data_IF_614585167313
#
_entry.id   IF_614585167313
#
_cell.length_a   1.000
_cell.length_b   1.000
_cell.length_c   1.000
_cell.angle_alpha   90.00
_cell.angle_beta   90.00
_cell.angle_gamma   90.00
#
_symmetry.space_group_name_H-M   'P 1'
#
loop_
_entity.id
_entity.type
_entity.pdbx_description
1 polymer ?
#
# COMPACT_ATOMS: atom_id res chain seq x y z
N UNK A 1 -3.31 37.61 -25.42
CA UNK A 1 -3.11 37.17 -26.84
C UNK A 1 -2.42 35.60 -26.10
N UNK A 2 -3.81 34.77 -26.75
CA UNK A 2 -3.53 33.06 -26.45
C UNK A 2 -2.59 32.94 -26.76
N UNK A 3 -1.24 32.04 -26.01
CA UNK A 3 -0.71 31.31 -26.24
C UNK A 3 -0.66 29.93 -26.86
N UNK A 4 -0.19 30.23 -28.34
CA UNK A 4 -0.92 29.07 -29.47
C UNK A 4 0.46 28.22 -28.93
N UNK A 5 -0.33 26.99 -28.45
CA UNK A 5 0.30 25.60 -28.04
C UNK A 5 1.39 25.00 -29.02
N UNK A 6 2.51 25.43 -29.54
CA UNK A 6 3.30 24.31 -30.68
C UNK A 6 2.85 22.88 -30.73
N UNK A 7 2.36 22.56 -31.78
CA UNK A 7 1.92 21.34 -32.21
C UNK A 7 2.66 20.44 -32.94
N UNK A 8 2.83 19.08 -33.15
CA UNK A 8 3.62 18.34 -33.62
C UNK A 8 3.75 18.72 -35.23
N UNK A 9 2.46 20.06 -35.63
CA UNK A 9 2.87 20.31 -37.01
C UNK A 9 3.45 20.62 -37.75
N UNK A 10 3.36 22.07 -36.09
CA UNK A 10 4.66 23.29 -36.11
C UNK A 10 6.23 22.86 -36.60
N UNK A 11 6.16 21.38 -35.69
CA UNK A 11 7.60 20.87 -35.15
C UNK A 11 7.78 20.19 -36.85
N UNK A 12 6.77 19.49 -37.74
CA UNK A 12 6.42 18.72 -38.89
C UNK A 12 7.00 19.88 -39.63
N UNK A 13 6.99 20.82 -40.17
CA UNK A 13 7.15 22.32 -40.79
C UNK A 13 8.59 22.71 -40.42
N UNK A 14 8.57 22.93 -39.20
CA UNK A 14 10.22 23.24 -39.32
C UNK A 14 11.10 22.68 -39.30
N UNK A 15 10.86 21.04 -39.21
CA UNK A 15 12.30 19.93 -39.29
C UNK A 15 12.33 19.40 -41.40
N UNK A 16 11.23 19.99 -42.03
CA UNK A 16 10.42 19.68 -43.24
C UNK A 16 10.73 18.19 -43.13
N UNK A 17 9.59 17.80 -42.33
CA UNK A 17 9.33 16.22 -42.53
C UNK A 17 7.87 16.00 -42.45
N UNK A 18 7.57 14.92 -42.38
CA UNK A 18 5.53 14.70 -42.19
C UNK A 18 5.07 14.61 -40.67
N UNK A 19 3.93 14.75 -40.70
CA UNK A 19 3.51 14.50 -39.14
C UNK A 19 4.03 13.38 -38.20
N UNK A 20 3.38 12.41 -39.34
CA UNK A 20 4.06 10.82 -38.73
C UNK A 20 5.49 10.34 -38.53
N UNK A 21 6.27 11.16 -39.17
CA UNK A 21 7.52 11.16 -38.60
C UNK A 21 7.95 11.98 -37.85
N UNK A 22 7.58 13.26 -37.36
CA UNK A 22 7.28 13.78 -36.00
C UNK A 22 6.80 12.49 -34.85
N UNK A 23 6.06 12.02 -35.05
CA UNK A 23 5.44 11.33 -34.20
C UNK A 23 6.25 10.10 -33.67
N UNK A 24 6.37 8.96 -35.12
CA UNK A 24 8.06 8.09 -34.60
C UNK A 24 8.44 8.51 -33.76
N UNK A 25 9.21 9.80 -34.24
CA UNK A 25 10.41 10.27 -33.16
C UNK A 25 10.48 10.05 -31.86
N UNK A 26 9.40 10.74 -31.75
CA UNK A 26 8.57 10.54 -30.26
C UNK A 26 8.19 9.29 -29.86
N UNK A 27 7.97 8.32 -30.07
CA UNK A 27 7.12 6.96 -29.70
C UNK A 27 8.46 6.55 -29.50
N UNK A 28 8.34 5.59 -28.77
CA UNK A 28 9.74 4.39 -27.73
C UNK A 28 9.22 3.35 -28.87
N UNK A 29 10.62 2.63 -29.44
CA UNK A 29 10.40 1.69 -30.53
C UNK A 29 10.23 1.96 -31.69
N UNK A 30 9.79 3.35 -31.92
CA UNK A 30 9.54 4.06 -33.27
C UNK A 30 10.84 4.25 -34.67
N UNK A 31 10.36 3.45 -35.60
CA UNK A 31 11.68 3.50 -36.65
C UNK A 31 11.37 4.87 -37.59
N UNK A 32 12.60 5.34 -37.04
CA UNK A 32 13.04 6.99 -38.29
C UNK A 32 14.56 6.80 -38.20
N UNK A 33 14.80 7.37 -39.42
CA UNK A 33 16.75 7.42 -39.59
C UNK A 33 17.33 8.52 -38.67
N UNK A 34 18.20 8.05 -38.67
CA UNK A 34 18.98 8.97 -37.62
C UNK A 34 18.76 10.47 -37.96
N UNK A 35 19.17 10.73 -39.32
CA UNK A 35 19.20 11.85 -39.82
C UNK A 35 17.70 12.45 -39.78
N UNK A 36 16.53 11.93 -39.20
CA UNK A 36 15.18 12.66 -39.20
C UNK A 36 14.86 12.65 -37.68
N UNK A 37 15.43 12.04 -36.96
CA UNK A 37 15.59 12.22 -35.31
C UNK A 37 16.46 13.45 -34.69
N UNK A 38 17.63 13.53 -35.46
CA UNK A 38 18.31 14.68 -35.44
C UNK A 38 17.72 16.08 -35.21
N UNK A 39 16.81 15.91 -36.83
CA UNK A 39 15.94 17.28 -37.44
C UNK A 39 14.81 17.36 -36.31
N UNK A 40 14.20 16.63 -36.10
CA UNK A 40 12.94 16.20 -35.25
C UNK A 40 13.52 16.81 -34.08
N UNK A 41 14.23 16.48 -33.35
CA UNK A 41 14.54 17.21 -32.13
C UNK A 41 15.08 18.15 -31.34
N UNK A 42 15.90 18.38 -32.72
CA UNK A 42 16.45 20.39 -32.51
C UNK A 42 15.38 20.99 -33.02
N UNK A 43 14.74 20.90 -33.97
CA UNK A 43 13.17 21.43 -34.27
C UNK A 43 12.17 21.77 -33.45
N UNK A 44 12.20 20.70 -32.48
CA UNK A 44 11.39 20.62 -30.84
C UNK A 44 11.94 21.08 -29.97
N UNK A 45 13.35 21.53 -29.61
CA UNK A 45 14.01 21.95 -28.96
C UNK A 45 13.60 23.39 -28.94
N UNK A 46 13.82 23.79 -30.75
CA UNK A 46 14.14 25.52 -31.08
C UNK A 46 12.80 26.03 -31.11
N UNK A 47 11.49 25.29 -31.03
CA UNK A 47 10.00 25.56 -30.77
C UNK A 47 9.67 25.57 -29.43
N UNK A 48 10.39 24.97 -28.47
CA UNK A 48 10.31 24.40 -27.21
C UNK A 48 8.78 23.44 -27.25
N UNK A 49 8.86 22.75 -28.29
CA UNK A 49 7.88 21.56 -28.45
C UNK A 49 7.93 20.28 -27.17
N UNK A 50 6.73 20.01 -26.74
CA UNK A 50 6.35 19.09 -25.79
C UNK A 50 5.82 18.19 -26.07
N UNK A 51 6.22 17.09 -26.77
CA UNK A 51 5.61 15.70 -26.70
C UNK A 51 4.13 15.57 -26.23
N UNK A 52 3.02 15.62 -26.20
CA UNK A 52 1.67 15.44 -26.01
C UNK A 52 1.62 13.85 -25.19
N UNK A 53 1.60 13.26 -24.00
CA UNK A 53 1.40 12.14 -24.04
C UNK A 53 0.04 11.42 -24.10
N UNK A 54 -0.81 12.39 -23.97
CA UNK A 54 -2.46 12.07 -24.17
C UNK A 54 -2.63 11.98 -25.30
N UNK A 55 -2.35 12.71 -26.31
CA UNK A 55 -2.31 12.58 -27.73
C UNK A 55 -1.47 11.48 -28.45
N UNK A 56 -0.62 11.13 -27.70
CA UNK A 56 0.35 9.52 -27.82
C UNK A 56 -0.86 8.35 -27.63
N UNK A 57 -1.44 8.42 -26.33
CA UNK A 57 -2.05 7.69 -25.52
C UNK A 57 -3.32 7.25 -26.96
N UNK A 58 -4.04 8.17 -27.36
CA UNK A 58 -5.00 8.34 -28.40
C UNK A 58 -4.44 7.37 -29.75
N UNK A 59 -3.37 7.47 -29.95
CA UNK A 59 -2.71 6.66 -31.30
C UNK A 59 -2.56 4.93 -30.97
N UNK A 60 -1.88 5.19 -29.77
CA UNK A 60 -1.16 3.44 -29.30
C UNK A 60 -2.06 2.86 -28.84
N UNK A 61 -2.89 3.87 -27.80
CA UNK A 61 -4.42 2.69 -27.22
C UNK A 61 -3.98 2.52 -25.99
N UNK A 62 -2.58 3.54 -25.37
CA UNK A 62 -2.10 2.71 -23.87
C UNK A 62 -1.46 4.01 -23.40
N UNK A 63 -2.10 4.46 -22.06
CA UNK A 63 -1.41 5.74 -22.07
C UNK A 63 0.00 6.13 -20.96
N UNK A 64 0.32 5.13 -20.73
CA UNK A 64 1.31 4.43 -20.07
C UNK A 64 1.18 5.68 -18.48
N UNK A 65 0.37 5.27 -18.12
CA UNK A 65 -0.30 5.82 -16.47
C UNK A 65 -0.96 4.94 -16.27
N UNK A 66 -0.61 4.79 -14.52
CA UNK A 66 -1.24 3.68 -13.66
C UNK A 66 -2.13 4.80 -12.86
N UNK A 67 -3.06 4.39 -12.40
CA UNK A 67 -4.11 5.09 -11.46
C UNK A 67 -3.63 4.52 -9.79
N UNK A 68 -3.00 5.43 -8.99
CA UNK A 68 -2.97 4.74 -7.55
C UNK A 68 -3.79 5.61 -5.94
N UNK A 69 -4.82 4.42 -5.94
CA UNK A 69 -5.61 5.02 -5.05
C UNK A 69 -5.09 4.88 -3.84
N UNK A 70 -4.88 5.39 -2.61
CA UNK A 70 -5.12 5.52 -1.20
C UNK A 70 -5.81 6.11 -0.42
N UNK A 71 -6.42 5.29 0.56
CA UNK A 71 -7.01 5.76 1.90
C UNK A 71 -6.37 7.06 2.64
N UNK A 72 -4.96 6.79 2.80
CA UNK A 72 -4.69 7.96 4.05
C UNK A 72 -2.97 7.61 3.88
N UNK A 73 -2.15 8.52 4.36
CA UNK A 73 -0.81 8.91 4.18
C UNK A 73 -0.30 8.90 5.77
N UNK A 74 -0.87 8.74 7.13
CA UNK A 74 -0.55 9.23 7.58
C UNK A 74 0.85 8.13 8.60
N UNK A 75 -0.15 6.52 8.44
CA UNK A 75 0.84 5.19 8.62
C UNK A 75 1.93 5.02 7.53
N UNK A 76 3.30 5.24 8.18
CA UNK A 76 4.83 4.90 7.61
C UNK A 76 4.38 4.47 6.94
N UNK A 77 3.90 3.41 6.56
CA UNK A 77 3.98 2.13 5.80
C UNK A 77 3.71 2.82 3.88
N UNK A 78 3.00 3.18 4.28
CA UNK A 78 2.19 3.69 2.88
C UNK A 78 3.13 4.76 2.15
N UNK A 79 3.33 5.49 2.69
CA UNK A 79 4.69 6.67 2.11
C UNK A 79 5.93 6.12 1.27
N UNK A 80 6.35 4.98 2.23
CA UNK A 80 7.36 4.53 1.94
C UNK A 80 7.00 3.29 0.55
N UNK A 81 5.91 2.47 0.70
CA UNK A 81 5.15 1.85 -0.14
C UNK A 81 4.96 2.27 -1.51
N UNK A 82 4.14 3.44 -1.71
CA UNK A 82 4.04 4.55 -2.62
C UNK A 82 5.29 5.07 -3.48
N UNK A 83 6.49 5.19 -2.54
CA UNK A 83 7.48 5.89 -3.47
C UNK A 83 8.35 5.00 -3.93
N UNK A 84 8.10 3.43 -3.67
CA UNK A 84 8.50 1.99 -4.19
C UNK A 84 7.85 1.57 -5.40
N UNK A 85 6.61 1.53 -5.29
CA UNK A 85 5.65 1.67 -6.33
C UNK A 85 5.99 2.06 -7.69
N UNK A 86 6.09 3.88 -6.91
CA UNK A 86 6.14 4.80 -8.16
C UNK A 86 7.74 4.57 -8.80
N UNK A 87 9.03 4.15 -8.65
CA UNK A 87 9.69 4.45 -8.64
C UNK A 87 9.92 3.29 -9.93
N UNK A 88 9.52 1.57 -9.46
CA UNK A 88 9.35 0.67 -10.13
C UNK A 88 8.56 0.78 -11.16
N UNK A 89 7.40 1.76 -11.20
CA UNK A 89 6.63 1.62 -12.18
C UNK A 89 7.36 2.72 -13.08
N UNK A 90 7.90 3.33 -13.10
CA UNK A 90 8.81 4.47 -13.53
C UNK A 90 9.87 3.79 -14.11
N UNK A 91 10.50 3.19 -13.68
CA UNK A 91 11.39 1.89 -14.73
C UNK A 91 11.00 1.42 -15.58
N UNK A 92 9.58 0.46 -15.60
CA UNK A 92 8.91 0.05 -16.53
C UNK A 92 8.37 0.82 -17.20
N UNK A 93 8.48 2.27 -17.17
CA UNK A 93 8.12 3.28 -18.32
C UNK A 93 6.69 4.18 -18.18
N UNK A 94 5.98 3.75 -17.13
CA UNK A 94 4.67 4.06 -16.49
C UNK A 94 4.73 5.14 -15.61
N UNK A 95 3.56 6.37 -15.81
CA UNK A 95 3.81 7.54 -14.94
C UNK A 95 2.44 7.31 -13.66
N UNK A 96 2.57 7.65 -12.59
CA UNK A 96 1.96 6.89 -11.45
C UNK A 96 0.86 8.62 -11.52
N UNK A 97 -0.57 8.18 -11.65
CA UNK A 97 -1.14 9.45 -11.14
C UNK A 97 -2.18 9.09 -9.60
N UNK A 98 -1.55 10.12 -8.65
CA UNK A 98 -2.33 9.73 -7.13
C UNK A 98 -3.60 9.99 -6.91
N UNK A 99 -4.73 9.50 -6.85
CA UNK A 99 -5.91 9.54 -6.66
C UNK A 99 -5.85 9.44 -4.46
N UNK A 100 -6.54 10.25 -3.80
CA UNK A 100 -6.50 10.27 -2.33
C UNK A 100 -8.75 9.94 -2.07
N UNK A 101 -8.73 8.64 -1.47
CA UNK A 101 -9.66 8.29 -1.49
C UNK A 101 -10.25 7.65 0.42
N UNK A 102 -11.19 8.43 0.63
CA UNK A 102 -11.60 8.38 1.95
C UNK A 102 -12.25 7.07 2.04
N UNK A 103 -11.84 5.74 3.75
CA UNK A 103 -12.48 4.59 3.51
C UNK A 103 -13.90 4.65 3.77
N UNK A 104 -14.80 5.04 2.66
CA UNK A 104 -16.43 5.17 2.68
C UNK A 104 -16.28 4.19 1.12
N UNK A 105 -16.97 3.61 1.55
CA UNK A 105 -17.09 2.59 -0.05
C UNK A 105 -17.50 3.51 -1.75
N UNK A 106 -18.45 4.01 -0.63
CA UNK A 106 -18.92 5.04 -2.20
C UNK A 106 -18.22 5.95 -2.67
N UNK A 107 -17.28 6.65 -1.56
CA UNK A 107 -16.33 7.75 -2.39
C UNK A 107 -14.86 7.11 -2.71
N UNK A 108 -14.77 5.71 -3.00
CA UNK A 108 -13.70 4.84 -3.45
C UNK A 108 -14.09 4.55 -4.76
N UNK A 109 -14.99 4.25 -4.95
CA UNK A 109 -16.01 4.14 -6.28
C UNK A 109 -16.39 5.32 -7.32
N UNK A 110 -16.34 5.93 -6.62
CA UNK A 110 -16.20 7.84 -7.48
C UNK A 110 -14.98 8.11 -7.91
N UNK A 111 -13.92 7.69 -7.15
CA UNK A 111 -12.69 8.07 -7.50
C UNK A 111 -11.84 7.24 -8.51
N UNK A 112 -12.40 6.17 -8.40
CA UNK A 112 -11.91 5.25 -9.26
C UNK A 112 -12.71 5.29 -10.76
N UNK A 113 -13.91 5.77 -10.20
CA UNK A 113 -14.78 6.44 -12.19
C UNK A 113 -13.81 7.72 -12.88
N UNK A 114 -13.51 8.62 -11.44
CA UNK A 114 -12.64 10.31 -12.19
C UNK A 114 -11.46 9.04 -12.78
N UNK A 115 -10.70 8.45 -12.59
CA UNK A 115 -9.35 7.95 -12.58
C UNK A 115 -9.54 6.92 -13.75
N UNK A 116 -10.44 6.88 -14.41
CA UNK A 116 -10.87 5.70 -15.97
C UNK A 116 -11.11 7.29 -16.73
N UNK A 117 -11.27 8.10 -16.20
CA UNK A 117 -11.73 9.42 -17.60
C UNK A 117 -10.07 9.69 -18.04
N UNK A 118 -9.25 9.15 -17.15
CA UNK A 118 -8.11 9.71 -17.34
C UNK A 118 -7.07 8.62 -18.46
N UNK A 119 -8.12 7.82 -19.02
CA UNK A 119 -7.56 6.77 -19.48
C UNK A 119 -6.30 5.78 -19.18
N UNK A 120 -6.32 5.31 -17.93
CA UNK A 120 -5.21 5.15 -17.01
C UNK A 120 -5.18 3.57 -18.04
N UNK A 121 -3.88 2.64 -17.90
CA UNK A 121 -3.68 1.41 -18.41
C UNK A 121 -4.26 0.70 -17.45
N UNK A 122 -4.17 0.97 -15.87
CA UNK A 122 -4.48 -0.08 -14.65
C UNK A 122 -4.33 0.86 -13.39
N UNK A 123 -4.76 0.11 -12.49
CA UNK A 123 -5.08 0.93 -11.20
C UNK A 123 -4.16 -0.08 -10.10
N UNK A 124 -3.97 0.56 -9.17
CA UNK A 124 -3.05 -0.32 -7.96
C UNK A 124 -4.21 0.57 -6.63
N UNK A 125 -5.00 -0.17 -6.20
CA UNK A 125 -5.88 -0.06 -4.99
C UNK A 125 -5.31 -0.11 -3.54
N UNK A 126 -4.45 0.96 -3.11
CA UNK A 126 -3.84 0.67 -1.79
C UNK A 126 -4.83 1.17 -0.35
N UNK A 127 -5.23 -0.17 0.45
CA UNK A 127 -5.97 0.27 1.53
C UNK A 127 -6.95 0.41 1.43
N UNK A 128 -7.77 0.52 0.32
CA UNK A 128 -9.60 0.55 0.28
C UNK A 128 -10.17 -0.66 0.15
N UNK A 129 -11.29 -0.48 -0.11
CA UNK A 129 -12.56 -1.36 -0.36
C UNK A 129 -12.66 -1.17 -1.82
N UNK A 130 -13.21 -1.73 -2.54
CA UNK A 130 -14.43 -2.01 -3.82
C UNK A 130 -15.61 -2.53 -3.90
N UNK A 131 -16.70 -2.20 -4.42
CA UNK A 131 -17.73 -2.58 -4.84
C UNK A 131 -17.38 -3.55 -6.01
N UNK A 132 -18.59 -4.94 -5.65
CA UNK A 132 -18.21 -5.64 -6.57
C UNK A 132 -18.78 -5.15 -7.84
N UNK A 133 -19.64 -4.31 -7.89
CA UNK A 133 -20.03 -3.18 -9.18
C UNK A 133 -19.10 -2.62 -9.99
N UNK A 134 -18.01 -2.00 -9.60
CA UNK A 134 -17.00 -1.12 -9.84
C UNK A 134 -16.12 -2.12 -9.97
N UNK A 135 -15.70 -3.00 -9.56
CA UNK A 135 -15.22 -4.57 -10.56
C UNK A 135 -15.12 -4.88 -12.13
N UNK A 136 -16.87 -5.46 -12.19
CA UNK A 136 -17.42 -5.09 -12.85
C UNK A 136 -17.01 -4.73 -13.87
N UNK A 137 -17.41 -3.12 -14.09
CA UNK A 137 -17.02 -2.18 -14.85
C UNK A 137 -15.83 -2.18 -15.58
N UNK A 138 -14.81 -1.73 -14.13
CA UNK A 138 -13.51 -1.82 -14.18
C UNK A 138 -12.81 -3.19 -15.98
N UNK A 139 -13.35 -4.57 -15.92
CA UNK A 139 -13.42 -5.57 -16.31
C UNK A 139 -13.69 -5.07 -17.81
N UNK A 140 -15.23 -4.81 -17.65
CA UNK A 140 -15.88 -3.94 -18.79
C UNK A 140 -15.14 -3.40 -19.59
N UNK A 141 -14.37 -2.39 -19.47
CA UNK A 141 -13.51 -1.31 -19.39
C UNK A 141 -12.12 -1.69 -19.99
N UNK A 142 -11.74 -2.83 -19.76
CA UNK A 142 -10.57 -3.41 -19.77
C UNK A 142 -9.20 -2.95 -19.30
N UNK A 143 -10.36 -2.25 -17.90
CA UNK A 143 -8.36 -1.97 -17.50
C UNK A 143 -8.57 -2.87 -15.96
N UNK A 144 -7.27 -3.66 -15.51
CA UNK A 144 -6.80 -4.22 -14.54
C UNK A 144 -6.78 -3.46 -12.88
N UNK A 145 -7.39 -3.94 -12.68
CA UNK A 145 -7.42 -3.72 -10.85
C UNK A 145 -6.21 -4.51 -10.01
N UNK A 146 -5.42 -3.87 -9.38
CA UNK A 146 -4.54 -4.46 -8.10
C UNK A 146 -4.54 -4.61 -6.57
N UNK A 147 -5.43 -5.08 -5.61
CA UNK A 147 -5.29 -4.30 -4.76
C UNK A 147 -4.14 -4.58 -3.92
N UNK A 148 -3.39 -3.87 -3.21
CA UNK A 148 -2.32 -3.85 -1.98
C UNK A 148 -2.69 -3.34 -0.86
N UNK A 149 -1.93 -4.75 0.12
CA UNK A 149 -1.86 -4.30 1.44
C UNK A 149 -3.83 -4.81 1.47
N UNK A 150 -4.61 -5.26 0.57
CA UNK A 150 -5.80 -5.69 1.46
C UNK A 150 -6.62 -6.78 0.52
N UNK A 151 -7.27 -7.44 0.98
CA UNK A 151 -7.63 -8.30 0.09
C UNK A 151 -9.61 -8.67 0.47
N UNK A 152 -10.07 -8.55 -1.16
CA UNK A 152 -11.67 -8.39 -0.61
C UNK A 152 -12.05 -10.52 -1.20
N UNK A 153 -12.93 -10.54 -0.73
CA UNK A 153 -13.69 -11.91 -0.35
C UNK A 153 -14.34 -11.70 -1.89
N UNK A 154 -14.51 -13.12 -2.58
CA UNK A 154 -15.35 -13.25 -3.52
C UNK A 154 -13.90 -13.32 -4.89
N UNK A 155 -13.22 -12.94 -4.43
CA UNK A 155 -11.69 -13.83 -5.83
C UNK A 155 -11.60 -12.80 -7.20
N UNK A 156 -12.41 -11.20 -7.06
CA UNK A 156 -12.76 -10.70 -8.74
C UNK A 156 -11.29 -9.84 -9.10
N UNK A 157 -10.35 -9.46 -8.15
CA UNK A 157 -9.38 -8.92 -8.73
C UNK A 157 -8.12 -9.47 -7.67
N UNK A 158 -7.13 -9.28 -8.34
CA UNK A 158 -5.86 -9.60 -8.32
C UNK A 158 -5.25 -8.62 -6.53
N UNK A 159 -4.73 -9.47 -5.63
CA UNK A 159 -4.42 -8.90 -4.19
C UNK A 159 -3.27 -9.64 -3.60
N UNK A 160 -2.15 -8.71 -3.52
CA UNK A 160 -0.99 -8.61 -2.41
C UNK A 160 -0.96 -8.19 -1.19
N UNK A 161 -0.71 -9.16 -0.01
CA UNK A 161 -0.86 -8.50 1.13
C UNK A 161 -0.09 -9.54 2.21
N UNK A 162 0.64 -8.63 3.25
CA UNK A 162 1.03 -10.05 4.48
C UNK A 162 0.29 -10.95 4.90
N UNK A 163 1.04 -11.93 4.69
CA UNK A 163 0.21 -13.48 5.56
C UNK A 163 -0.53 -12.92 6.98
N UNK A 164 -1.24 -11.76 7.33
CA UNK A 164 -1.49 -11.46 8.00
C UNK A 164 -2.60 -12.42 9.33
N UNK A 165 -2.85 -13.46 8.92
CA UNK A 165 -2.74 -14.69 9.80
C UNK A 165 -2.03 -15.10 10.41
N UNK A 166 -0.81 -15.32 9.80
CA UNK A 166 0.38 -16.28 10.14
C UNK A 166 0.79 -14.84 11.32
N UNK A 167 1.29 -14.22 11.15
CA UNK A 167 1.67 -12.87 11.54
C UNK A 167 0.86 -12.81 12.86
N UNK A 168 -0.45 -12.52 12.84
CA UNK A 168 -1.39 -12.61 13.62
C UNK A 168 -0.82 -13.90 15.25
N UNK A 169 -1.07 -14.92 14.83
CA UNK A 169 -0.54 -16.33 15.29
C UNK A 169 1.44 -15.88 15.67
N UNK A 170 2.24 -15.58 15.28
CA UNK A 170 3.48 -15.06 15.74
C UNK A 170 3.23 -14.38 16.82
N UNK A 171 2.98 -13.30 17.09
CA UNK A 171 2.45 -12.27 17.30
C UNK A 171 1.77 -12.86 19.22
N UNK A 172 0.54 -13.76 19.08
CA UNK A 172 0.55 -13.98 19.84
C UNK A 172 1.41 -15.31 20.47
N UNK A 173 2.35 -16.16 19.96
CA UNK A 173 3.09 -17.38 20.35
C UNK A 173 4.33 -16.76 20.70
N UNK A 174 4.68 -15.46 20.66
CA UNK A 174 5.56 -14.35 21.01
C UNK A 174 5.36 -14.42 22.39
N UNK A 175 4.60 -13.63 22.85
CA UNK A 175 3.88 -13.10 23.90
C UNK A 175 3.89 -13.81 25.08
N UNK A 176 3.06 -15.13 24.61
CA UNK A 176 2.73 -16.64 24.88
C UNK A 176 4.04 -17.25 25.76
N UNK A 177 5.07 -17.15 24.99
CA UNK A 177 6.15 -17.85 25.26
C UNK A 177 6.89 -16.55 25.97
N UNK A 178 6.83 -15.50 26.28
CA UNK A 178 7.09 -14.62 27.03
C UNK A 178 6.66 -14.45 28.43
N UNK A 179 6.03 -15.18 28.83
CA UNK A 179 5.31 -15.92 30.26
C UNK A 179 3.91 -14.98 30.18
N UNK A 180 3.65 -13.88 29.46
CA UNK A 180 2.31 -13.06 29.54
C UNK A 180 0.78 -14.00 29.85
N UNK A 181 -0.03 -13.56 30.71
CA UNK A 181 -1.05 -14.17 31.12
C UNK A 181 -2.95 -13.46 30.62
N UNK A 182 -2.45 -11.76 30.52
CA UNK A 182 -3.61 -10.82 30.44
C UNK A 182 -3.19 -10.53 28.89
N UNK A 183 -2.99 -11.31 28.19
CA UNK A 183 -2.95 -10.36 26.47
C UNK A 183 -4.36 -9.52 26.32
N UNK A 184 -4.01 -8.77 25.53
CA UNK A 184 -4.91 -8.02 24.48
C UNK A 184 -4.57 -7.67 23.71
N UNK A 185 -5.87 -7.50 23.30
CA UNK A 185 -5.93 -6.57 21.86
C UNK A 185 -6.26 -5.30 21.33
N UNK A 186 -4.95 -4.47 20.26
CA UNK A 186 -6.05 -3.12 20.27
C UNK A 186 -6.41 -3.16 18.77
N UNK A 187 -7.50 -3.11 18.13
CA UNK A 187 -7.92 -3.68 16.70
C UNK A 187 -8.13 -1.96 15.99
N UNK A 188 -7.24 -2.85 14.74
CA UNK A 188 -7.77 -1.73 13.76
C UNK A 188 -9.21 -1.18 13.76
N UNK A 189 -9.01 -1.48 11.74
CA UNK A 189 -10.74 -0.74 11.29
C UNK A 189 -11.57 -2.09 11.11
N UNK A 190 -12.42 -2.20 11.45
CA UNK A 190 -13.04 -3.78 11.49
C UNK A 190 -13.82 -4.13 10.29
N UNK A 191 -13.71 -3.59 9.19
CA UNK A 191 -14.17 -3.70 7.41
C UNK A 191 -13.23 -4.09 7.05
N UNK A 192 -12.13 -3.89 7.74
CA UNK A 192 -10.97 -4.00 6.72
C UNK A 192 -10.26 -5.76 6.72
N UNK A 193 -9.51 -6.30 5.80
CA UNK A 193 -9.18 -7.72 5.78
C UNK A 193 -7.81 -7.67 6.84
N UNK A 194 -7.19 -6.57 6.72
CA UNK A 194 -6.21 -6.93 7.34
C UNK A 194 -6.13 -7.17 8.99
N UNK A 195 -7.33 -6.04 9.56
CA UNK A 195 -7.51 -6.55 10.61
C UNK A 195 -8.61 -7.53 11.28
N UNK A 196 -9.28 -7.89 10.28
CA UNK A 196 -9.50 -9.32 10.78
C UNK A 196 -9.00 -10.29 10.56
N UNK A 197 -8.30 -10.30 9.22
CA UNK A 197 -7.23 -12.06 9.56
C UNK A 197 -5.79 -12.02 10.54
N UNK A 198 -5.55 -10.72 10.94
CA UNK A 198 -4.48 -10.53 11.99
C UNK A 198 -5.29 -11.06 13.27
N UNK A 199 -6.78 -10.12 13.76
CA UNK A 199 -7.06 -11.13 15.22
C UNK A 199 -7.67 -12.19 15.01
N UNK A 200 -8.06 -13.19 13.54
CA UNK A 200 -8.41 -14.05 13.39
C UNK A 200 -7.05 -14.93 13.90
N UNK A 201 -5.52 -14.99 13.51
CA UNK A 201 -4.37 -15.40 13.89
C UNK A 201 -4.14 -15.51 14.90
N UNK A 202 -3.88 -14.08 15.58
CA UNK A 202 -4.04 -13.80 17.06
C UNK A 202 -4.98 -14.50 18.19
N UNK A 203 -6.12 -14.60 17.93
CA UNK A 203 -7.06 -15.55 18.93
C UNK A 203 -6.47 -17.11 18.63
N UNK A 204 -5.95 -17.36 17.51
CA UNK A 204 -5.93 -18.74 17.45
C UNK A 204 -4.65 -19.05 17.85
N UNK A 205 -3.82 -18.36 18.17
CA UNK A 205 -2.78 -18.70 18.61
C UNK A 205 -2.50 -18.46 20.26
N UNK A 206 -3.19 -17.72 20.83
CA UNK A 206 -3.52 -17.69 21.99
C UNK A 206 -4.66 -19.00 22.44
N UNK A 207 -5.63 -19.58 21.54
CA UNK A 207 -6.04 -20.85 22.00
C UNK A 207 -5.57 -21.64 21.99
N UNK A 208 -4.08 -21.90 21.01
CA UNK A 208 -3.46 -23.12 20.66
C UNK A 208 -2.49 -23.32 22.46
N UNK A 209 -2.34 -21.87 23.05
CA UNK A 209 -1.63 -22.31 24.30
C UNK A 209 -2.50 -22.24 25.45
N UNK A 210 -4.03 -22.68 25.37
CA UNK A 210 -4.73 -22.46 26.02
C UNK A 210 -5.29 -21.62 26.95
N UNK A 211 -4.78 -20.17 26.26
CA UNK A 211 -5.60 -18.90 26.52
C UNK A 211 -6.28 -17.92 25.64
N UNK A 212 -7.52 -17.34 26.56
CA UNK A 212 -8.53 -16.30 25.86
C UNK A 212 -7.60 -14.91 25.50
N UNK A 213 -8.38 -14.12 24.33
CA UNK A 213 -8.21 -12.87 24.47
C UNK A 213 -9.10 -12.00 26.16
N UNK A 214 -7.43 -11.29 26.12
CA UNK A 214 -8.15 -11.00 27.93
C UNK A 214 -8.82 -9.71 27.57
N UNK A 215 -8.71 -8.60 27.20
CA UNK A 215 -9.61 -7.40 26.40
C UNK A 215 -9.26 -7.31 25.12
N UNK A 216 -10.01 -6.38 24.47
CA UNK A 216 -10.10 -5.48 23.61
C UNK A 216 -10.24 -4.19 22.85
N UNK A 217 -9.37 -3.48 22.88
CA UNK A 217 -9.72 -2.33 22.66
C UNK A 217 -9.76 -2.10 20.62
N UNK A 218 -10.91 -0.92 20.65
CA UNK A 218 -10.97 -0.33 19.17
C UNK A 218 -9.99 0.95 19.06
N UNK A 219 -8.85 1.02 18.28
CA UNK A 219 -7.77 1.76 17.55
C UNK A 219 -8.30 2.70 16.30
N UNK A 220 -9.16 1.51 15.96
CA UNK A 220 -9.43 2.38 14.25
C UNK A 220 -8.63 2.91 13.06
N UNK A 221 -6.93 1.81 13.66
CA UNK A 221 -5.99 2.82 12.86
C UNK A 221 -5.56 4.17 13.34
N UNK A 222 -6.29 4.74 14.37
CA UNK A 222 -6.09 6.39 14.36
C UNK A 222 -5.32 6.18 15.87
N UNK A 223 -4.47 7.01 16.04
CA UNK A 223 -3.40 7.16 17.03
C UNK A 223 -4.62 7.66 18.54
N UNK A 224 -5.23 8.67 18.36
CA UNK A 224 -6.39 9.25 19.24
C UNK A 224 -7.07 8.13 19.84
N UNK A 225 -7.61 7.17 18.93
CA UNK A 225 -8.99 6.33 19.21
C UNK A 225 -7.91 4.95 20.50
N UNK A 226 -6.69 4.76 19.71
CA UNK A 226 -6.03 4.20 20.24
C UNK A 226 -4.81 4.01 21.68
N UNK A 227 -5.27 5.84 21.44
CA UNK A 227 -4.51 6.40 23.22
C UNK A 227 -6.00 6.29 24.09
N UNK A 228 -6.77 6.42 23.73
CA UNK A 228 -8.13 6.68 24.28
C UNK A 228 -8.36 4.90 24.77
N UNK A 229 -8.49 4.14 23.32
CA UNK A 229 -8.57 2.45 23.66
C UNK A 229 -7.47 1.90 25.35
N UNK A 230 -6.40 2.59 24.98
CA UNK A 230 -5.66 2.18 26.03
C UNK A 230 -5.81 2.35 27.25
N UNK A 231 -6.39 3.82 27.46
CA UNK A 231 -6.51 4.22 28.70
C UNK A 231 -7.88 3.54 29.38
N UNK A 232 -8.72 3.34 28.18
CA UNK A 232 -9.85 2.74 29.31
C UNK A 232 -9.83 0.97 29.26
N UNK A 233 -8.38 0.07 28.90
CA UNK A 233 -8.57 -1.64 28.98
C UNK A 233 -7.09 -1.37 30.19
N UNK A 234 -6.77 -0.02 30.93
CA UNK A 234 -6.10 0.07 31.74
C UNK A 234 -6.75 -0.01 33.24
N UNK A 235 -7.73 0.72 33.28
CA UNK A 235 -8.63 1.30 34.07
C UNK A 235 -8.83 0.29 35.25
N UNK A 236 -9.34 -1.03 35.02
CA UNK A 236 -9.68 -1.68 36.47
C UNK A 236 -8.98 -2.85 36.63
N UNK A 237 -9.27 -3.77 35.16
CA UNK A 237 -7.90 -5.25 35.01
C UNK A 237 -6.78 -5.05 33.99
N UNK A 238 -5.80 -4.30 34.16
CA UNK A 238 -4.91 -3.93 33.06
C UNK A 238 -4.28 -5.33 32.92
N UNK A 239 -4.20 -5.49 31.20
CA UNK A 239 -3.03 -6.36 30.69
C UNK A 239 -1.37 -6.32 30.67
N UNK A 240 -1.11 -7.29 30.67
CA UNK A 240 0.65 -7.33 30.87
C UNK A 240 1.02 -7.75 29.26
N UNK A 241 0.44 -7.88 28.38
CA UNK A 241 0.65 -7.44 27.39
C UNK A 241 -0.19 -7.17 26.06
N UNK A 242 0.26 -6.06 24.89
CA UNK A 242 -0.47 -5.98 24.11
C UNK A 242 -0.25 -6.59 22.93
N UNK A 243 -0.76 -6.80 21.68
CA UNK A 243 -0.52 -6.51 20.02
C UNK A 243 -1.44 -5.53 19.93
N UNK A 244 -0.99 -4.86 18.51
CA UNK A 244 -1.81 -3.67 18.36
C UNK A 244 -1.64 -3.89 16.87
N UNK A 245 -2.63 -3.76 16.23
CA UNK A 245 -2.84 -3.80 14.97
C UNK A 245 -2.15 -3.33 13.75
N UNK A 246 -1.46 -2.26 14.04
CA UNK A 246 -0.26 -1.98 13.06
C UNK A 246 0.58 -1.09 14.21
N UNK A 247 1.91 -0.65 13.50
CA UNK A 247 2.86 0.29 14.40
C UNK A 247 2.39 1.47 14.44
N UNK A 248 1.59 2.40 13.88
CA UNK A 248 0.94 3.46 13.22
C UNK A 248 0.39 4.26 14.71
N UNK A 249 -0.60 2.70 15.40
CA UNK A 249 -1.18 2.85 17.02
C UNK A 249 -0.33 2.23 17.94
N UNK A 250 0.57 1.63 17.73
CA UNK A 250 1.61 0.56 18.65
C UNK A 250 2.24 1.73 19.46
N UNK A 251 2.77 3.45 18.73
CA UNK A 251 3.64 4.06 18.79
C UNK A 251 2.55 5.34 19.85
N UNK A 252 1.23 5.16 19.66
CA UNK A 252 0.62 5.84 20.26
C UNK A 252 0.09 5.37 21.68
N UNK A 253 -0.08 4.24 21.44
CA UNK A 253 -0.30 3.17 22.99
C UNK A 253 1.34 3.39 23.29
N UNK A 254 2.28 3.51 23.18
CA UNK A 254 3.58 2.93 24.23
C UNK A 254 3.51 4.64 24.53
N UNK A 255 3.68 6.00 24.00
CA UNK A 255 3.41 6.87 24.71
C UNK A 255 2.06 7.05 25.71
N UNK A 256 0.96 6.66 25.47
CA UNK A 256 0.35 6.58 26.60
C UNK A 256 0.53 5.82 28.02
N UNK A 257 0.71 4.41 27.47
CA UNK A 257 1.58 3.74 28.35
C UNK A 257 2.75 4.60 29.18
N UNK A 258 3.57 5.13 28.67
CA UNK A 258 4.47 5.61 29.26
C UNK A 258 4.73 6.74 29.97
N UNK A 259 3.85 7.70 28.98
CA UNK A 259 3.63 9.65 29.49
C UNK A 259 2.83 10.06 30.58
N UNK A 260 1.52 9.35 30.02
CA UNK A 260 -0.05 9.24 30.68
C UNK A 260 -0.40 8.76 31.83
N UNK A 261 -0.18 6.93 31.69
CA UNK A 261 -0.23 5.68 32.50
C UNK A 261 1.32 5.23 33.80
N UNK A 262 2.47 6.03 33.44
CA UNK A 262 3.69 6.24 34.40
C UNK A 262 3.88 4.88 34.25
N UNK A 263 3.95 4.02 33.19
CA UNK A 263 4.02 2.66 33.08
C UNK A 263 5.52 2.38 32.39
N UNK A 264 5.94 1.41 32.49
CA UNK A 264 7.56 1.02 31.99
C UNK A 264 6.97 0.16 30.59
N UNK A 265 7.58 -0.13 29.68
CA UNK A 265 7.64 -1.10 28.56
C UNK A 265 9.11 -1.53 28.34
N UNK A 266 9.28 -2.53 28.52
CA UNK A 266 8.51 -3.86 28.73
C UNK A 266 8.35 -4.27 29.83
N UNK A 267 8.54 -3.39 30.96
CA UNK A 267 8.78 -4.24 32.38
C UNK A 267 7.65 -4.17 32.79
N UNK A 268 6.69 -3.25 32.67
CA UNK A 268 4.75 -3.54 33.39
C UNK A 268 4.15 -4.08 32.18
N UNK A 269 4.44 -3.75 30.96
CA UNK A 269 3.60 -3.96 29.92
C UNK A 269 4.34 -4.19 28.36
N UNK A 270 4.03 -5.74 28.14
CA UNK A 270 4.89 -5.63 26.28
C UNK A 270 3.99 -5.35 25.98
N UNK A 271 4.80 -4.56 24.63
CA UNK A 271 3.55 -4.00 23.23
C UNK A 271 4.52 -4.82 21.98
N UNK A 272 3.63 -5.19 21.33
CA UNK A 272 3.84 -5.73 19.76
C UNK A 272 3.29 -5.31 18.69
N UNK A 273 3.78 -4.57 17.51
CA UNK A 273 2.95 -4.10 16.73
C UNK A 273 3.00 -4.63 15.56
N UNK A 274 2.55 -4.35 14.13
CA UNK A 274 2.96 -4.60 13.32
C UNK A 274 2.99 -3.49 11.70
N UNK A 275 3.84 -3.71 10.92
CA UNK A 275 4.15 -3.00 9.88
C UNK A 275 6.00 -3.04 9.59
N UNK A 276 6.84 -3.00 10.88
CA UNK A 276 7.80 -2.68 10.99
C UNK A 276 8.37 -1.08 10.39
N UNK A 277 7.65 -0.76 10.62
CA UNK A 277 7.65 0.96 9.87
C UNK A 277 9.37 1.86 10.42
N UNK A 278 10.33 2.87 9.73
CA UNK A 278 10.91 3.39 10.35
C UNK A 278 10.74 3.84 11.65
N UNK A 279 10.08 4.07 12.48
CA UNK A 279 9.91 4.63 13.41
C UNK A 279 9.72 3.88 14.60
N UNK A 280 9.48 2.29 14.41
CA UNK A 280 9.40 1.17 15.23
C UNK A 280 11.04 1.25 16.09
N UNK A 281 11.96 1.08 14.51
CA UNK A 281 13.73 1.01 15.67
C UNK A 281 14.01 1.98 16.25
N UNK A 282 13.17 3.48 15.76
CA UNK A 282 13.87 4.52 16.60
C UNK A 282 14.02 3.96 18.64
N UNK A 283 15.24 4.81 18.99
CA UNK A 283 15.64 4.03 20.31
C UNK A 283 14.71 4.49 21.38
N UNK A 284 13.72 5.49 21.48
CA UNK A 284 12.38 5.66 22.14
C UNK A 284 11.60 5.19 21.72
N UNK A 285 11.49 4.55 21.13
CA UNK A 285 10.64 3.06 21.09
C UNK A 285 11.28 1.69 20.75
N UNK A 286 12.19 1.01 20.32
CA UNK A 286 12.37 0.00 20.53
C UNK A 286 10.91 -0.91 20.30
N UNK A 287 9.95 -1.07 19.16
CA UNK A 287 9.21 -1.23 19.05
C UNK A 287 9.40 -2.64 18.25
N UNK A 288 9.20 -3.87 19.07
CA UNK A 288 8.82 -5.77 18.13
C UNK A 288 7.76 -5.36 17.80
N UNK A 289 8.00 -5.89 16.29
CA UNK A 289 7.03 -5.75 15.42
C UNK A 289 6.70 -7.02 14.11
N UNK A 290 5.87 -7.27 14.10
CA UNK A 290 5.78 -8.08 12.66
C UNK A 290 6.26 -7.15 11.32
N UNK A 291 6.98 -7.69 10.70
CA UNK A 291 7.56 -6.92 9.78
C UNK A 291 6.85 -6.87 8.49
N UNK A 292 6.37 -6.02 7.69
CA UNK A 292 5.79 -6.17 6.25
C UNK A 292 6.78 -5.84 5.12
N UNK A 293 6.90 -6.56 4.25
CA UNK A 293 7.84 -6.75 3.14
C UNK A 293 7.26 -5.55 2.19
N UNK A 294 7.64 -4.67 2.31
CA UNK A 294 7.32 -3.58 1.18
C UNK A 294 8.11 -3.77 0.08
N UNK A 295 8.87 -4.51 0.15
CA UNK A 295 9.93 -4.23 -1.49
C UNK A 295 9.54 -5.67 -2.45
N UNK A 296 9.16 -6.74 -1.66
CA UNK A 296 8.65 -8.16 -2.09
C UNK A 296 7.12 -7.44 -2.70
N UNK A 297 6.39 -7.08 -1.55
CA UNK A 297 4.84 -6.91 -2.27
C UNK A 297 4.90 -5.73 -3.29
N UNK A 298 5.54 -4.54 -3.08
CA UNK A 298 5.55 -3.62 -4.65
C UNK A 298 5.70 -4.52 -5.80
N UNK A 299 6.76 -5.12 -5.72
CA UNK A 299 7.56 -6.17 -6.82
C UNK A 299 6.98 -7.27 -7.15
N UNK A 300 5.69 -8.27 -6.41
CA UNK A 300 4.64 -8.46 -6.96
C UNK A 300 3.41 -8.02 -7.48
N UNK A 301 2.90 -6.97 -6.60
CA UNK A 301 2.23 -5.89 -7.44
C UNK A 301 2.05 -5.59 -8.69
N UNK A 302 3.32 -4.83 -9.09
CA UNK A 302 3.83 -4.05 -10.04
C UNK A 302 3.35 -5.62 -11.32
N UNK A 303 4.58 -6.33 -11.26
CA UNK A 303 4.65 -7.61 -11.45
C UNK A 303 3.42 -8.52 -12.00
N UNK A 304 2.46 -8.19 -11.00
CA UNK A 304 0.62 -8.80 -11.38
C UNK A 304 0.01 -8.07 -12.16
N UNK A 305 0.15 -6.56 -11.99
CA UNK A 305 -0.53 -5.07 -12.95
C UNK A 305 0.07 -5.27 -14.21
N UNK A 306 1.19 -5.70 -14.84
CA UNK A 306 2.02 -5.31 -15.71
C UNK A 306 1.55 -6.60 -16.88
N UNK A 307 1.68 -7.98 -16.18
CA UNK A 307 0.75 -8.93 -16.94
C UNK A 307 -0.35 -9.10 -17.40
N UNK A 308 -1.21 -8.44 -16.11
CA UNK A 308 -3.09 -8.01 -17.00
C UNK A 308 -2.57 -7.30 -18.15
N UNK A 309 -2.20 -5.87 -17.74
CA UNK A 309 -1.90 -4.96 -19.34
C UNK A 309 -1.58 -5.17 -20.61
N UNK A 310 -0.67 -6.68 -19.66
CA UNK A 310 0.18 -7.31 -21.70
C UNK A 310 -1.27 -8.47 -22.04
N UNK A 311 -2.19 -8.56 -21.13
CA UNK A 311 -2.47 -9.76 -21.16
C UNK A 311 -1.98 -11.81 -21.09
N UNK A 312 -0.81 -11.28 -20.58
CA UNK A 312 -0.25 -12.48 -20.42
C UNK A 312 -0.96 -13.32 -19.17
N UNK A 313 -1.56 -12.87 -18.50
CA UNK A 313 -2.09 -13.51 -17.52
C UNK A 313 -3.45 -12.33 -16.74
N UNK A 314 -4.93 -12.68 -16.95
CA UNK A 314 -5.64 -12.35 -16.87
C UNK A 314 -6.64 -13.09 -15.60
N UNK A 315 -5.61 -14.03 -15.28
CA UNK A 315 -6.37 -14.88 -14.00
C UNK A 315 -5.97 -14.44 -12.86
N UNK A 316 -7.37 -13.23 -11.99
CA UNK A 316 -6.74 -13.20 -10.63
C UNK A 316 -6.02 -14.03 -9.53
N UNK A 317 -5.08 -13.41 -9.26
CA UNK A 317 -3.84 -13.99 -8.30
C UNK A 317 -3.86 -13.31 -6.45
N UNK A 318 -3.93 -14.06 -6.04
CA UNK A 318 -3.50 -13.85 -4.29
C UNK A 318 -2.48 -14.06 -3.59
N UNK A 319 -1.58 -13.41 -3.62
CA UNK A 319 0.17 -12.86 -3.05
C UNK A 319 -0.20 -12.80 -1.93
N UNK A 320 0.06 -13.78 -0.42
CA UNK A 320 0.49 -13.32 0.40
C UNK A 320 1.85 -13.31 0.92
N UNK A 321 2.57 -12.52 1.47
CA UNK A 321 3.84 -12.57 1.75
C UNK A 321 3.99 -12.69 3.48
N UNK A 322 4.96 -13.68 3.81
CA UNK A 322 5.10 -13.94 5.02
C UNK A 322 5.53 -12.42 5.79
N UNK A 323 5.60 -12.49 7.36
CA UNK A 323 5.80 -11.19 8.18
C UNK A 323 6.20 -11.65 9.56
N UNK A 324 7.69 -11.86 9.00
CA UNK A 324 8.56 -11.94 9.94
C UNK A 324 8.74 -11.51 11.40
N UNK A 325 9.02 -11.78 12.37
CA UNK A 325 8.80 -11.01 14.04
C UNK A 325 9.64 -10.38 14.07
N UNK A 326 10.18 -9.04 14.11
CA UNK A 326 11.52 -8.85 14.38
C UNK A 326 11.63 -7.91 16.07
N UNK A 327 12.49 -8.80 16.73
CA UNK A 327 12.38 -8.52 18.35
C UNK A 327 13.24 -7.23 18.48
N UNK A 328 13.03 -6.20 19.20
CA UNK A 328 13.11 -5.26 19.86
C UNK A 328 13.05 -5.14 22.00
N UNK A 329 13.29 -3.81 22.23
CA UNK A 329 12.86 -4.04 22.94
C UNK A 329 11.54 -3.43 23.92
N UNK A 330 10.58 -3.08 22.85
CA UNK A 330 9.38 -3.01 23.83
C UNK A 330 8.27 -4.54 24.66
N UNK A 331 8.78 -5.55 23.72
CA UNK A 331 8.52 -6.75 24.66
C UNK A 331 9.74 -7.62 25.69
N UNK A 332 9.16 -7.94 26.25
CA UNK A 332 9.82 -9.37 27.47
C UNK A 332 10.24 -10.34 26.02
N UNK A 333 11.73 -10.13 26.25
CA UNK A 333 12.09 -11.50 25.20
C UNK A 333 11.61 -12.76 25.94
N UNK A 334 11.46 -14.00 25.29
CA UNK A 334 11.23 -14.96 25.91
C UNK A 334 12.43 -15.83 26.27
N UNK A 335 13.41 -16.69 26.68
CA UNK A 335 14.18 -17.13 27.45
C UNK A 335 14.27 -18.70 25.94
N UNK A 336 15.65 -18.17 24.95
CA UNK A 336 16.16 -19.00 24.47
C UNK A 336 15.42 -18.69 23.18
N UNK A 337 14.51 -17.85 22.93
CA UNK A 337 13.82 -16.87 21.98
C UNK A 337 14.77 -16.95 20.97
N UNK A 338 14.95 -17.34 19.61
CA UNK A 338 15.91 -17.48 18.43
C UNK A 338 15.03 -16.01 17.26
N UNK A 339 15.76 -15.05 17.50
CA UNK A 339 15.48 -14.35 16.48
C UNK A 339 15.80 -14.30 15.05
#
# INVERSE_FOLDING_TARGET
MANDKITSTDVAKHAGVSQSAVSRVFTPGGSASKKTIEKVKKAAEELGYRPNVLARAMVSGKSRVIGLVVAYLNNQFYPDALEKLSNLLQEEGYHVLIFMANNVDSVVDEVIEEILDYQVDGIIAASVELSSELAVRCRSVGVPIVLFNRAQQGGEFSSVTSDNFSGGMAAAEFLVAGGHKKISYIAGLECTSTQRDREIGFRAGLQQAGLELHSRGEGMFDMAQASAATKAMFKDDPPDALFVANDHMALAVMDTLRFELGLRVPEDVSVVGYDDVPAASWPSYGLTTLAQHADIMVNETVRILLQQISHENDTPQKVAIGSPLVVRTSAKIPEGWKS
#
